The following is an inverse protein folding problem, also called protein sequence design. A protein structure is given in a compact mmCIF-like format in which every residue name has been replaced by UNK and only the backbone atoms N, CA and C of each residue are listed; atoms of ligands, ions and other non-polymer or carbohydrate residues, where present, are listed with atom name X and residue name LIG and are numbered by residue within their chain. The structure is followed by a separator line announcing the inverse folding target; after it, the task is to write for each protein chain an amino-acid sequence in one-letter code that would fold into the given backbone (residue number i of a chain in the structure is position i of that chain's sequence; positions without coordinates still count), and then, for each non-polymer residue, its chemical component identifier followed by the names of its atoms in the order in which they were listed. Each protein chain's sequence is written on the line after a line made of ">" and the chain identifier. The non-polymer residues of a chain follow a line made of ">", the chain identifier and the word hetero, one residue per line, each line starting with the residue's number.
data_IF_697536068681
#
_entry.id   IF_697536068681
#
_cell.length_a   1.000
_cell.length_b   1.000
_cell.length_c   1.000
_cell.angle_alpha   90.00
_cell.angle_beta   90.00
_cell.angle_gamma   90.00
#
_symmetry.space_group_name_H-M   'P 1'
#
loop_
_entity.id
_entity.type
_entity.pdbx_description
1 polymer ?
#
# COMPACT_ATOMS: atom_id res chain seq x y z
N UNK A 1 6.48 -67.76 49.59
CA UNK A 1 6.21 -67.62 51.02
C UNK A 1 6.02 -66.23 51.92
N UNK A 2 5.64 -65.97 52.55
CA UNK A 2 5.56 -65.20 53.76
C UNK A 2 5.04 -63.35 52.61
N UNK A 3 3.75 -62.90 52.61
CA UNK A 3 2.94 -62.15 54.37
C UNK A 3 3.50 -61.09 54.21
N UNK A 4 3.08 -59.98 54.56
CA UNK A 4 1.70 -59.61 54.91
C UNK A 4 1.61 -57.74 54.79
N UNK A 5 -0.29 -57.39 54.61
CA UNK A 5 -0.34 -56.08 55.19
C UNK A 5 -0.68 -54.99 54.03
N UNK A 6 -2.00 -54.87 53.91
CA UNK A 6 -3.47 -53.82 53.59
C UNK A 6 -3.45 -53.23 54.81
N UNK A 7 -4.06 -51.88 55.41
CA UNK A 7 -4.77 -50.58 53.95
C UNK A 7 -5.13 -49.35 54.38
N UNK A 8 -5.62 -48.66 53.76
CA UNK A 8 -6.15 -47.15 54.10
C UNK A 8 -5.19 -45.90 54.61
N UNK A 9 -5.34 -44.46 53.62
CA UNK A 9 -7.15 -44.18 53.28
C UNK A 9 -6.47 -42.65 53.11
N UNK A 10 -7.12 -42.06 51.91
CA UNK A 10 -7.06 -40.99 51.77
C UNK A 10 -7.56 -39.91 50.72
N UNK A 11 -8.85 -39.13 51.43
CA UNK A 11 -9.45 -38.37 50.57
C UNK A 11 -9.43 -37.50 48.95
N UNK A 12 -10.15 -36.96 48.49
CA UNK A 12 -10.10 -36.68 47.09
C UNK A 12 -9.30 -35.40 46.94
N UNK A 13 -9.28 -35.47 45.40
CA UNK A 13 -9.59 -33.86 44.95
C UNK A 13 -9.48 -34.16 43.18
N UNK A 14 -10.66 -33.75 42.82
CA UNK A 14 -10.67 -33.59 41.74
C UNK A 14 -10.02 -32.35 40.95
N UNK A 15 -8.30 -32.98 40.52
CA UNK A 15 -7.60 -31.35 39.87
C UNK A 15 -8.41 -30.95 38.26
N UNK A 16 -9.21 -30.42 38.11
CA UNK A 16 -9.41 -29.65 37.03
C UNK A 16 -8.08 -28.96 36.53
N UNK A 17 -7.34 -28.78 36.45
CA UNK A 17 -6.71 -28.20 35.62
C UNK A 17 -6.00 -28.08 34.08
N UNK A 18 -7.00 -27.76 33.54
CA UNK A 18 -6.62 -26.49 32.27
C UNK A 18 -5.34 -27.18 31.81
N UNK A 19 -6.32 -27.52 29.96
CA UNK A 19 -5.35 -27.46 28.59
C UNK A 19 -4.62 -25.92 28.96
N UNK A 20 -3.28 -26.26 28.43
CA UNK A 20 -2.82 -24.80 27.78
C UNK A 20 -3.42 -24.62 26.45
N UNK A 21 -4.51 -23.80 26.60
CA UNK A 21 -4.91 -23.38 25.19
C UNK A 21 -4.40 -21.61 25.29
N UNK A 22 -2.92 -22.10 24.58
CA UNK A 22 -1.66 -21.08 24.19
C UNK A 22 -2.85 -20.35 23.00
N UNK A 23 -3.80 -19.22 23.23
CA UNK A 23 -4.41 -18.61 22.26
C UNK A 23 -3.70 -18.02 21.65
N UNK A 24 -3.54 -18.67 20.51
CA UNK A 24 -2.59 -17.61 19.25
C UNK A 24 -3.65 -16.44 18.88
N UNK A 25 -4.07 -15.73 19.90
CA UNK A 25 -5.00 -14.51 19.62
C UNK A 25 -3.99 -13.11 19.26
N UNK A 26 -2.73 -12.89 18.86
CA UNK A 26 -2.84 -12.11 18.38
C UNK A 26 -3.22 -12.11 16.76
N UNK A 27 -4.32 -11.40 16.43
CA UNK A 27 -4.88 -11.15 15.25
C UNK A 27 -3.59 -10.80 14.29
N UNK A 28 -3.22 -11.12 13.33
CA UNK A 28 -1.57 -11.19 12.37
C UNK A 28 -2.47 -10.38 11.38
N UNK A 29 -3.05 -9.05 11.58
CA UNK A 29 -4.06 -8.49 10.74
C UNK A 29 -3.56 -8.34 9.43
N UNK A 30 -3.35 -8.70 8.58
CA UNK A 30 -2.75 -8.32 7.48
C UNK A 30 -2.89 -7.06 6.58
N UNK A 31 -2.43 -6.26 6.43
CA UNK A 31 -2.57 -4.97 5.29
C UNK A 31 -2.18 -5.50 4.20
N UNK A 32 -3.30 -5.13 2.82
CA UNK A 32 -2.85 -5.25 1.54
C UNK A 32 -2.77 -4.41 1.14
N UNK A 33 -1.54 -3.75 0.43
CA UNK A 33 -1.37 -2.83 0.01
C UNK A 33 -1.52 -2.95 -1.48
N UNK A 34 -1.53 -1.80 -2.19
CA UNK A 34 -2.25 -2.11 -3.84
C UNK A 34 -2.06 -0.43 -4.33
N UNK A 35 -1.47 -1.03 -5.40
CA UNK A 35 -0.97 0.17 -6.43
C UNK A 35 0.45 0.11 -7.05
N UNK A 36 1.10 1.55 -7.26
CA UNK A 36 2.03 1.41 -7.90
C UNK A 36 3.98 1.52 -7.00
N UNK A 37 4.90 0.77 -7.82
CA UNK A 37 6.42 1.11 -7.29
C UNK A 37 7.06 1.01 -8.12
N UNK A 38 8.17 2.13 -7.71
CA UNK A 38 8.94 2.79 -9.37
C UNK A 38 10.51 3.33 -8.29
N UNK A 39 11.36 3.62 -9.35
CA UNK A 39 12.45 3.79 -9.42
C UNK A 39 12.49 5.82 -9.22
N UNK A 40 12.65 5.97 -7.69
CA UNK A 40 13.17 7.69 -7.58
C UNK A 40 14.57 7.76 -8.12
N UNK A 41 14.58 8.63 -9.37
CA UNK A 41 16.21 9.32 -9.09
C UNK A 41 16.06 10.48 -8.66
N UNK A 42 16.71 10.57 -7.22
CA UNK A 42 16.91 12.00 -6.79
C UNK A 42 18.76 12.60 -6.82
N UNK A 43 18.90 13.73 -6.90
CA UNK A 43 20.06 14.48 -7.04
C UNK A 43 20.79 14.53 -6.01
N UNK A 44 22.13 14.09 -6.50
CA UNK A 44 23.17 13.92 -5.06
C UNK A 44 23.36 15.34 -4.67
N UNK A 45 23.19 16.15 -5.30
CA UNK A 45 23.36 18.03 -5.03
C UNK A 45 21.76 18.36 -4.58
N UNK A 46 21.67 19.22 -3.88
CA UNK A 46 20.37 20.10 -3.68
C UNK A 46 20.60 21.52 -4.22
N UNK A 47 19.00 21.74 -4.59
CA UNK A 47 18.86 23.10 -5.07
C UNK A 47 18.72 23.66 -6.61
N UNK A 48 18.92 22.35 -7.03
CA UNK A 48 19.60 22.62 -8.94
C UNK A 48 18.27 22.09 -9.49
N UNK A 49 18.05 22.31 -10.72
CA UNK A 49 17.15 21.86 -11.70
C UNK A 49 17.09 20.30 -12.28
N UNK A 50 16.56 19.69 -12.83
CA UNK A 50 16.54 18.38 -13.56
C UNK A 50 17.67 18.34 -14.31
N UNK A 51 18.02 19.28 -15.20
CA UNK A 51 18.77 19.63 -16.05
C UNK A 51 20.22 19.72 -15.63
N UNK A 52 20.52 20.40 -14.51
CA UNK A 52 21.84 20.68 -14.13
C UNK A 52 22.32 19.71 -12.85
N UNK A 53 21.46 18.66 -12.98
CA UNK A 53 21.65 17.54 -11.83
C UNK A 53 22.91 16.63 -12.11
N UNK A 54 24.21 16.76 -11.77
CA UNK A 54 25.43 16.02 -12.53
C UNK A 54 25.02 14.91 -12.28
N UNK A 55 24.03 14.46 -11.22
CA UNK A 55 23.91 12.92 -11.17
C UNK A 55 22.82 12.91 -10.18
N UNK A 56 22.04 11.72 -10.37
CA UNK A 56 21.10 10.83 -9.64
C UNK A 56 21.41 9.57 -9.07
N UNK A 57 20.70 9.09 -7.42
CA UNK A 57 21.11 8.24 -7.10
C UNK A 57 19.66 7.54 -6.79
N UNK A 58 19.71 6.41 -7.70
CA UNK A 58 18.81 5.53 -7.27
C UNK A 58 17.74 4.95 -5.86
N UNK A 59 16.41 5.42 -5.67
CA UNK A 59 15.88 4.94 -4.20
C UNK A 59 14.55 4.51 -4.51
N UNK A 60 14.09 3.28 -4.28
CA UNK A 60 12.76 2.76 -4.26
C UNK A 60 11.62 4.01 -3.69
N UNK A 61 10.71 4.20 -4.69
CA UNK A 61 9.46 4.75 -4.64
C UNK A 61 8.45 4.11 -5.14
N UNK A 62 7.15 4.74 -4.70
CA UNK A 62 5.74 4.28 -4.77
C UNK A 62 5.01 4.53 -3.45
N UNK A 63 3.63 5.20 -3.52
CA UNK A 63 3.30 5.36 -1.95
C UNK A 63 2.96 3.99 -1.99
N UNK A 64 2.49 3.56 -2.05
CA UNK A 64 1.43 1.97 -1.23
C UNK A 64 2.73 0.99 -1.44
N UNK A 65 3.62 0.98 -1.98
CA UNK A 65 4.93 -0.07 -1.53
C UNK A 65 5.73 1.02 -0.32
N UNK A 66 5.72 2.14 -0.07
CA UNK A 66 6.37 2.51 0.85
C UNK A 66 5.46 2.20 2.23
N UNK A 67 4.16 2.21 2.17
CA UNK A 67 3.36 2.14 3.44
C UNK A 67 3.38 0.32 3.61
N UNK A 68 3.24 -0.50 2.88
CA UNK A 68 3.52 -1.67 3.21
C UNK A 68 5.00 -1.84 3.55
N UNK A 69 6.42 -1.28 3.59
CA UNK A 69 7.52 -1.40 4.44
C UNK A 69 7.70 -0.59 5.65
N UNK A 70 6.54 0.09 5.54
CA UNK A 70 6.24 1.16 6.72
C UNK A 70 5.89 -0.05 7.66
N UNK A 71 4.13 -0.74 7.93
CA UNK A 71 3.92 -1.55 8.58
C UNK A 71 5.17 -2.44 8.75
N UNK A 72 5.55 -3.11 8.10
CA UNK A 72 6.09 -4.20 8.43
C UNK A 72 7.31 -4.31 9.37
N UNK A 73 8.11 -2.86 9.22
CA UNK A 73 9.12 -2.22 10.07
C UNK A 73 8.78 -2.21 11.36
N UNK A 74 7.03 -1.80 11.34
CA UNK A 74 6.64 -1.34 12.26
C UNK A 74 6.14 -2.66 13.55
N UNK A 75 6.27 -3.81 12.37
CA UNK A 75 5.91 -5.26 12.94
C UNK A 75 4.50 -5.80 12.97
N UNK A 76 4.05 -5.21 11.94
CA UNK A 76 2.97 -5.71 11.78
C UNK A 76 2.81 -6.45 10.55
N UNK A 77 1.73 -6.98 10.06
CA UNK A 77 2.10 -8.06 8.68
C UNK A 77 1.46 -6.88 7.66
N UNK A 78 2.25 -7.16 6.42
CA UNK A 78 2.26 -6.45 5.02
C UNK A 78 2.43 -7.16 4.00
N UNK A 79 1.41 -6.99 2.58
CA UNK A 79 1.55 -7.31 1.22
C UNK A 79 1.58 -6.75 0.44
N UNK A 80 2.36 -6.57 -0.47
CA UNK A 80 1.96 -5.59 -1.70
C UNK A 80 1.60 -6.23 -3.08
N UNK A 81 0.46 -5.52 -3.59
CA UNK A 81 -0.01 -5.96 -4.73
C UNK A 81 0.06 -4.72 -5.82
N UNK A 82 0.99 -5.42 -6.77
CA UNK A 82 1.02 -4.17 -8.15
C UNK A 82 2.09 -5.06 -8.79
N UNK A 83 2.19 -4.71 -10.08
CA UNK A 83 3.33 -4.92 -11.69
C UNK A 83 4.43 -4.13 -11.47
N UNK A 84 5.99 -4.74 -11.55
CA UNK A 84 6.79 -4.29 -12.08
C UNK A 84 7.32 -4.84 -12.90
N UNK A 85 8.09 -4.08 -14.07
CA UNK A 85 8.90 -4.72 -15.15
C UNK A 85 9.54 -6.03 -14.99
N UNK A 86 9.70 -6.54 -16.39
CA UNK A 86 10.71 -7.91 -15.95
C UNK A 86 11.68 -7.54 -16.40
N UNK A 87 12.94 -6.65 -14.97
CA UNK A 87 13.19 -5.76 -15.67
C UNK A 87 14.21 -5.30 -14.43
N UNK A 88 15.80 -5.40 -14.23
CA UNK A 88 16.39 -5.32 -13.28
C UNK A 88 15.83 -4.40 -12.24
N UNK A 89 15.36 -3.44 -12.16
CA UNK A 89 14.90 -2.24 -11.41
C UNK A 89 13.47 -2.97 -10.88
N UNK A 90 13.11 -3.74 -11.88
CA UNK A 90 11.50 -4.47 -11.47
C UNK A 90 12.05 -5.48 -10.14
N UNK A 91 13.16 -6.77 -10.57
CA UNK A 91 13.42 -7.74 -9.75
C UNK A 91 13.92 -6.86 -8.14
N UNK A 92 14.89 -5.72 -8.47
CA UNK A 92 15.53 -4.67 -7.36
C UNK A 92 14.38 -4.93 -6.70
N UNK A 93 13.36 -3.85 -7.02
CA UNK A 93 12.06 -3.12 -5.82
C UNK A 93 11.74 -4.57 -5.67
N UNK A 94 11.28 -5.96 -5.68
CA UNK A 94 10.46 -6.81 -5.36
C UNK A 94 11.68 -7.19 -4.02
N UNK A 95 12.89 -7.46 -4.14
CA UNK A 95 14.02 -7.55 -3.46
C UNK A 95 13.46 -7.09 -2.21
N UNK A 96 13.54 -5.60 -2.68
CA UNK A 96 13.96 -4.31 -1.33
C UNK A 96 12.24 -4.96 -0.41
N UNK A 97 11.04 -5.28 -0.85
CA UNK A 97 10.18 -6.17 -0.13
C UNK A 97 10.01 -6.64 0.80
N UNK A 98 10.86 -8.08 0.26
CA UNK A 98 11.20 -9.33 0.89
C UNK A 98 12.03 -9.19 2.16
N UNK A 99 13.00 -8.10 1.44
CA UNK A 99 14.28 -7.63 2.79
C UNK A 99 13.70 -7.11 3.92
N UNK A 100 12.29 -6.19 3.17
CA UNK A 100 11.83 -5.24 4.34
C UNK A 100 10.45 -6.61 5.23
N UNK A 101 10.22 -7.69 4.89
CA UNK A 101 9.14 -8.91 5.46
C UNK A 101 8.16 -8.63 5.22
N UNK A 102 7.72 -7.76 3.82
CA UNK A 102 6.47 -7.58 2.96
C UNK A 102 6.57 -8.94 2.23
N UNK A 103 5.37 -9.59 2.55
CA UNK A 103 4.58 -10.67 1.73
C UNK A 103 4.72 -9.87 -0.36
N UNK A 104 5.64 -11.03 -0.99
CA UNK A 104 5.42 -10.35 -2.43
C UNK A 104 4.44 -10.74 -3.13
N UNK A 105 3.84 -11.97 -2.74
CA UNK A 105 2.89 -13.13 -3.66
C UNK A 105 2.13 -12.48 -4.60
N UNK A 106 1.46 -11.17 -4.03
CA UNK A 106 0.82 -10.07 -4.99
C UNK A 106 1.83 -9.44 -6.27
N UNK A 107 2.86 -9.20 -6.22
CA UNK A 107 3.44 -9.16 -7.26
C UNK A 107 3.84 -9.80 -8.41
N UNK A 108 3.46 -9.00 -9.32
CA UNK A 108 3.12 -9.50 -10.79
C UNK A 108 4.56 -8.69 -11.61
N UNK A 109 4.71 -9.13 -12.72
CA UNK A 109 5.76 -8.81 -13.85
C UNK A 109 5.55 -8.38 -15.29
N UNK A 110 5.85 -7.78 -15.60
CA UNK A 110 5.91 -7.27 -17.51
C UNK A 110 6.50 -7.70 -18.06
N UNK A 111 6.44 -8.11 -19.30
CA UNK A 111 7.97 -8.52 -20.57
C UNK A 111 7.98 -7.09 -21.61
N UNK A 112 6.37 -6.50 -21.53
CA UNK A 112 5.91 -5.69 -22.34
C UNK A 112 6.31 -4.07 -22.19
N UNK A 113 6.47 -4.01 -21.43
CA UNK A 113 6.56 -2.57 -20.13
C UNK A 113 7.27 -2.53 -18.95
N UNK A 114 8.99 -1.87 -18.83
CA UNK A 114 9.65 -1.22 -18.01
C UNK A 114 9.06 -0.61 -16.58
N UNK A 115 9.70 -1.06 -15.34
CA UNK A 115 9.29 -0.62 -14.51
C UNK A 115 9.40 1.44 -14.77
N UNK A 116 8.36 1.71 -13.78
CA UNK A 116 8.37 3.40 -14.07
C UNK A 116 9.61 3.87 -13.14
N UNK A 117 9.94 5.11 -13.78
CA UNK A 117 10.79 6.04 -13.25
C UNK A 117 10.73 7.52 -12.55
N UNK A 118 11.02 8.12 -11.82
CA UNK A 118 10.98 9.38 -11.27
C UNK A 118 12.17 10.26 -11.45
N UNK A 119 12.24 11.22 -11.93
CA UNK A 119 13.33 11.88 -11.29
C UNK A 119 12.46 13.49 -10.58
N UNK A 120 13.58 13.68 -9.27
CA UNK A 120 12.86 14.44 -7.95
C UNK A 120 13.86 15.41 -8.36
N UNK A 121 13.50 16.57 -7.76
CA UNK A 121 14.71 17.55 -7.74
C UNK A 121 13.65 18.65 -6.97
N UNK A 122 14.52 18.91 -5.96
CA UNK A 122 13.75 20.51 -5.17
C UNK A 122 15.19 21.66 -6.09
N UNK A 123 14.39 22.47 -6.17
CA UNK A 123 14.98 24.05 -6.43
C UNK A 123 15.12 24.33 -5.58
N UNK A 124 16.74 25.22 -5.44
CA UNK A 124 16.82 26.30 -4.49
C UNK A 124 15.38 26.92 -3.80
N UNK A 125 14.88 27.75 -4.79
CA UNK A 125 13.59 28.23 -5.21
C UNK A 125 12.12 27.34 -3.77
N UNK A 126 12.60 26.38 -3.97
CA UNK A 126 11.77 25.38 -2.95
C UNK A 126 10.47 24.61 -3.68
N UNK A 127 10.84 24.72 -5.23
CA UNK A 127 9.70 24.38 -5.79
C UNK A 127 10.30 23.01 -6.81
N UNK A 128 9.12 21.45 -6.16
CA UNK A 128 9.39 20.80 -6.43
C UNK A 128 9.22 20.40 -8.15
N UNK A 129 10.16 19.88 -8.79
CA UNK A 129 10.43 19.21 -10.59
C UNK A 129 10.34 18.17 -10.50
N UNK A 130 9.54 17.43 -11.34
CA UNK A 130 9.11 16.24 -11.49
C UNK A 130 8.77 15.58 -12.88
N UNK A 131 9.59 14.61 -13.68
CA UNK A 131 9.82 14.00 -14.84
C UNK A 131 9.43 12.58 -14.23
N UNK A 132 8.77 12.10 -15.05
CA UNK A 132 7.88 10.74 -15.08
C UNK A 132 8.17 9.91 -16.04
N UNK A 133 8.78 8.66 -16.01
CA UNK A 133 8.50 7.59 -17.47
C UNK A 133 7.67 6.50 -17.06
N UNK A 134 6.68 7.03 -17.85
CA UNK A 134 5.40 6.15 -17.44
C UNK A 134 4.48 6.41 -18.78
N UNK A 135 4.78 5.69 -19.58
CA UNK A 135 4.10 6.07 -20.68
C UNK A 135 4.67 4.66 -21.51
N UNK A 136 4.09 3.65 -21.80
CA UNK A 136 3.26 3.20 -20.22
C UNK A 136 4.65 1.79 -19.69
N UNK A 137 4.50 2.28 -18.52
CA UNK A 137 5.29 1.30 -17.14
C UNK A 137 4.51 0.22 -16.86
N UNK A 138 5.12 -0.81 -16.14
CA UNK A 138 4.18 -2.02 -15.97
C UNK A 138 3.44 -2.19 -14.70
N UNK A 139 3.44 -0.81 -13.80
CA UNK A 139 2.48 -0.95 -13.02
C UNK A 139 1.19 -0.10 -13.39
N UNK A 140 0.93 0.36 -14.72
CA UNK A 140 -0.12 0.82 -15.27
C UNK A 140 -0.96 -0.37 -15.73
N UNK A 141 -0.44 -1.53 -16.52
CA UNK A 141 -1.06 -2.91 -17.24
C UNK A 141 -1.35 -3.99 -16.03
N UNK A 142 -1.62 -3.75 -14.77
CA UNK A 142 -1.96 -4.77 -14.06
C UNK A 142 -3.57 -4.83 -14.03
N UNK A 143 -3.61 -5.97 -14.81
CA UNK A 143 -5.15 -6.53 -15.18
C UNK A 143 -5.83 -7.16 -13.78
N UNK A 144 -7.16 -7.27 -14.17
CA UNK A 144 -8.15 -7.80 -12.86
C UNK A 144 -7.48 -9.53 -12.88
N UNK A 145 -7.68 -10.27 -14.00
CA UNK A 145 -6.98 -11.28 -14.22
C UNK A 145 -5.49 -11.71 -13.71
N UNK A 146 -5.13 -11.08 -13.04
CA UNK A 146 -3.27 -11.31 -12.28
C UNK A 146 -3.96 -11.23 -10.76
N UNK A 147 -5.00 -10.80 -10.64
CA UNK A 147 -4.80 -10.22 -8.95
C UNK A 147 -4.97 -11.85 -8.59
N UNK A 148 -4.03 -11.85 -7.36
CA UNK A 148 -4.34 -12.74 -6.25
C UNK A 148 -5.30 -12.69 -5.40
N UNK A 149 -6.98 -12.91 -5.57
CA UNK A 149 -7.95 -12.93 -4.93
C UNK A 149 -7.78 -13.55 -3.75
N UNK A 150 -7.09 -14.54 -3.04
CA UNK A 150 -6.86 -14.87 -2.32
C UNK A 150 -6.42 -14.10 -1.40
N UNK A 151 -5.28 -13.53 -1.42
CA UNK A 151 -4.49 -12.57 -0.80
C UNK A 151 -5.10 -11.36 -0.01
N UNK A 152 -5.53 -10.92 -1.39
CA UNK A 152 -7.21 -9.68 -0.91
C UNK A 152 -7.78 -9.99 0.06
N UNK A 153 -8.27 -10.99 -0.15
CA UNK A 153 -9.58 -11.74 0.80
C UNK A 153 -8.97 -11.54 2.47
N UNK A 154 -7.76 -12.49 2.60
CA UNK A 154 -7.38 -12.41 3.77
C UNK A 154 -6.59 -11.00 4.56
N UNK A 155 -7.11 -9.88 4.21
CA UNK A 155 -6.32 -8.52 4.54
C UNK A 155 -7.34 -8.23 5.18
N UNK A 156 -7.39 -7.69 6.38
CA UNK A 156 -8.44 -6.62 7.20
C UNK A 156 -8.08 -5.45 6.91
N UNK A 157 -6.96 -4.42 6.36
CA UNK A 157 -7.17 -3.26 5.86
C UNK A 157 -6.94 -3.42 3.86
N UNK A 158 -7.70 -3.10 3.63
CA UNK A 158 -6.60 -2.97 2.28
C UNK A 158 -6.93 -0.77 1.33
N UNK A 159 -5.42 -1.09 1.57
CA UNK A 159 -4.85 0.59 0.72
C UNK A 159 -4.35 0.67 0.33
N UNK A 160 -4.75 1.43 -0.30
CA UNK A 160 -4.76 2.41 -1.99
C UNK A 160 -4.70 3.49 -2.11
N UNK A 161 -3.82 4.34 -3.14
CA UNK A 161 -4.03 5.31 -3.61
C UNK A 161 -4.55 5.78 -5.00
N UNK A 162 -4.14 7.11 -5.63
CA UNK A 162 -4.82 7.68 -6.50
C UNK A 162 -4.60 7.10 -8.11
N UNK A 163 -2.88 7.08 -8.13
CA UNK A 163 -2.33 6.68 -9.19
C UNK A 163 -2.60 5.76 -9.99
N UNK A 164 -3.36 4.54 -9.21
CA UNK A 164 -3.44 3.60 -10.41
C UNK A 164 -5.26 3.67 -11.01
N UNK A 165 -5.85 5.02 -10.41
CA UNK A 165 -6.39 5.31 -11.23
C UNK A 165 -6.39 6.32 -12.56
N UNK A 166 -5.49 6.15 -12.91
CA UNK A 166 -5.47 7.34 -13.89
C UNK A 166 -5.40 6.65 -15.57
N UNK A 167 -5.04 5.17 -15.45
CA UNK A 167 -5.22 4.79 -16.46
C UNK A 167 -5.76 3.10 -16.70
N UNK A 168 -6.41 2.89 -18.09
CA UNK A 168 -6.91 1.17 -18.00
C UNK A 168 -5.60 0.48 -18.75
N UNK A 169 -5.43 -0.92 -18.23
CA UNK A 169 -6.39 -1.79 -17.46
C UNK A 169 -5.89 -1.08 -15.83
N UNK A 170 -5.53 -0.24 -15.20
CA UNK A 170 -4.86 -0.64 -14.15
C UNK A 170 -6.24 0.04 -12.92
N UNK A 171 -7.10 0.67 -13.15
CA UNK A 171 -7.98 1.81 -13.30
C UNK A 171 -9.29 0.67 -12.62
N UNK A 172 -9.69 -0.39 -13.57
CA UNK A 172 -10.57 -0.98 -13.68
C UNK A 172 -10.38 -2.07 -12.52
N UNK A 173 -8.78 -2.27 -12.92
CA UNK A 173 -8.40 -3.59 -11.92
C UNK A 173 -7.99 -3.11 -10.55
N UNK A 174 -8.08 -1.61 -10.02
CA UNK A 174 -8.07 -1.12 -8.95
C UNK A 174 -9.62 -1.07 -7.81
N UNK A 175 -10.32 -1.28 -9.13
CA UNK A 175 -12.32 -1.00 -8.60
C UNK A 175 -12.63 -2.43 -7.66
N UNK A 176 -11.98 -3.58 -8.74
CA UNK A 176 -12.37 -5.16 -9.01
C UNK A 176 -11.47 -5.23 -7.54
N UNK A 177 -10.32 -5.07 -7.12
CA UNK A 177 -9.43 -5.32 -6.22
C UNK A 177 -10.41 -4.80 -4.74
N UNK A 178 -10.51 -3.61 -5.23
CA UNK A 178 -11.48 -2.96 -3.80
C UNK A 178 -12.78 -3.54 -3.35
N UNK A 179 -13.35 -4.05 -4.69
CA UNK A 179 -14.81 -4.25 -4.25
C UNK A 179 -14.66 -5.80 -3.42
N UNK A 180 -13.43 -6.87 -3.99
CA UNK A 180 -13.16 -8.00 -3.63
C UNK A 180 -12.61 -7.72 -1.88
N UNK A 181 -11.89 -6.85 -1.70
CA UNK A 181 -11.64 -6.48 -0.15
C UNK A 181 -13.05 -6.01 1.05
N UNK A 182 -13.58 -5.39 -0.01
CA UNK A 182 -15.10 -4.52 0.61
C UNK A 182 -15.70 -5.58 0.89
N UNK A 183 -16.02 -6.64 0.04
CA UNK A 183 -16.98 -7.97 0.35
C UNK A 183 -16.33 -8.69 1.21
N UNK A 184 -15.20 -8.97 1.05
CA UNK A 184 -14.44 -9.82 2.57
C UNK A 184 -14.51 -9.43 3.84
N UNK A 185 -14.79 -8.14 4.19
CA UNK A 185 -15.26 -7.19 5.37
C UNK A 185 -13.69 -6.45 5.54
N UNK A 186 -12.81 -6.33 4.23
CA UNK A 186 -11.60 -5.48 4.97
C UNK A 186 -11.80 -3.95 5.16
N UNK A 187 -11.41 -3.23 5.72
CA UNK A 187 -11.31 -1.76 5.83
C UNK A 187 -10.85 -1.09 4.73
N UNK A 188 -10.84 0.01 4.04
CA UNK A 188 -10.67 0.16 2.64
C UNK A 188 -10.08 1.69 3.06
N UNK A 189 -9.10 1.89 3.00
CA UNK A 189 -7.76 2.97 3.57
C UNK A 189 -7.19 3.34 2.32
N UNK A 190 -7.52 5.00 2.13
CA UNK A 190 -7.33 5.64 1.14
C UNK A 190 -6.60 7.14 1.20
N UNK A 191 -5.10 7.03 0.48
CA UNK A 191 -4.83 8.03 0.38
C UNK A 191 -4.43 8.36 -1.04
N UNK A 192 -5.06 9.49 -1.09
CA UNK A 192 -5.14 10.06 -2.63
C UNK A 192 -3.71 10.53 -3.13
N UNK A 193 -2.67 10.69 -2.44
CA UNK A 193 -1.49 11.03 -2.76
C UNK A 193 -1.46 11.91 -3.69
N UNK A 194 -1.79 13.08 -4.15
CA UNK A 194 -2.38 13.92 -5.95
C UNK A 194 -0.91 13.56 -5.79
N UNK A 195 -0.67 13.22 -7.66
CA UNK A 195 0.44 13.88 -8.16
C UNK A 195 0.11 14.22 -9.41
N UNK A 196 -0.22 15.46 -9.70
CA UNK A 196 -0.90 16.28 -10.40
C UNK A 196 -0.27 16.63 -11.85
N UNK A 197 1.58 16.05 -12.22
CA UNK A 197 1.71 15.93 -13.40
C UNK A 197 1.31 14.81 -14.10
N UNK A 198 0.85 13.56 -13.24
CA UNK A 198 0.79 12.33 -13.69
C UNK A 198 -0.74 12.34 -14.69
N UNK A 199 -1.59 13.31 -14.04
CA UNK A 199 -2.88 13.21 -14.57
C UNK A 199 -3.10 14.43 -15.76
N UNK A 200 -4.08 13.99 -16.38
CA UNK A 200 -4.22 14.50 -17.94
C UNK A 200 -4.60 16.09 -17.98
N UNK A 201 -4.95 16.81 -16.73
CA UNK A 201 -5.23 18.15 -15.98
C UNK A 201 -5.83 17.66 -14.72
N UNK A 202 -6.05 18.92 -14.15
CA UNK A 202 -6.20 19.27 -12.47
C UNK A 202 -7.83 18.80 -12.41
N UNK A 203 -8.81 18.82 -13.12
CA UNK A 203 -10.03 18.38 -13.42
C UNK A 203 -10.21 17.05 -13.51
N UNK A 204 -9.28 16.39 -14.41
CA UNK A 204 -9.55 14.96 -14.48
C UNK A 204 -9.09 14.12 -13.03
N UNK A 205 -8.29 14.76 -12.58
CA UNK A 205 -7.46 14.21 -11.08
C UNK A 205 -8.87 14.06 -10.12
N UNK A 206 -9.22 15.39 -10.16
CA UNK A 206 -10.07 15.89 -9.36
C UNK A 206 -11.38 14.51 -9.06
N UNK A 207 -11.75 14.35 -10.53
CA UNK A 207 -12.73 13.29 -11.22
C UNK A 207 -12.35 12.15 -10.41
N UNK A 208 -11.13 11.63 -10.82
CA UNK A 208 -10.80 10.55 -10.74
C UNK A 208 -10.45 10.21 -9.19
N UNK A 209 -9.78 10.80 -8.11
CA UNK A 209 -10.11 10.53 -6.66
C UNK A 209 -11.40 10.86 -6.37
N UNK A 210 -12.06 11.73 -6.61
CA UNK A 210 -13.40 11.79 -6.29
C UNK A 210 -13.88 10.62 -6.62
N UNK A 211 -14.20 10.24 -7.48
CA UNK A 211 -14.77 8.48 -8.14
C UNK A 211 -15.02 7.29 -7.54
N UNK A 212 -13.76 7.39 -6.09
CA UNK A 212 -13.98 6.25 -5.26
C UNK A 212 -13.84 7.04 -3.74
N UNK A 213 -14.08 8.03 -3.82
CA UNK A 213 -14.26 8.91 -2.39
C UNK A 213 -14.77 8.49 -1.51
N UNK A 214 -16.23 7.92 -1.58
CA UNK A 214 -17.10 7.64 -0.85
C UNK A 214 -17.44 6.30 -0.37
N UNK A 215 -16.26 5.48 -1.17
CA UNK A 215 -15.98 4.29 -0.73
C UNK A 215 -15.04 3.66 0.55
N UNK A 216 -14.17 4.96 0.89
CA UNK A 216 -13.51 4.25 1.75
C UNK A 216 -13.68 4.60 3.19
N UNK A 217 -13.31 4.28 4.16
CA UNK A 217 -13.32 3.71 5.44
C UNK A 217 -13.01 5.18 6.25
N UNK A 218 -11.63 4.97 5.71
CA UNK A 218 -10.47 5.85 6.18
C UNK A 218 -9.58 6.73 5.23
N UNK A 219 -9.91 7.75 4.90
CA UNK A 219 -8.92 8.83 4.26
C UNK A 219 -8.31 9.53 4.74
N UNK A 220 -6.65 9.48 4.61
CA UNK A 220 -5.56 10.18 4.50
C UNK A 220 -5.58 11.37 3.73
N UNK A 221 -5.53 12.75 4.50
CA UNK A 221 -5.29 13.60 3.03
C UNK A 221 -4.03 14.19 4.17
N UNK A 222 -3.11 14.72 2.81
CA UNK A 222 -1.86 15.99 3.23
C UNK A 222 -2.77 17.32 3.13
N UNK A 223 -2.72 18.44 4.12
CA UNK A 223 -3.04 19.93 4.34
C UNK A 223 -2.30 20.22 3.19
N UNK A 224 -2.09 20.53 1.88
CA UNK A 224 -1.32 21.62 1.42
C UNK A 224 -1.67 22.82 0.55
N UNK A 225 -1.18 23.74 1.14
CA UNK A 225 -1.73 25.06 1.02
C UNK A 225 -1.76 25.72 -0.91
N UNK A 226 -1.17 24.73 -1.08
CA UNK A 226 -0.93 24.81 -2.76
C UNK A 226 -1.98 24.46 -3.39
N UNK A 227 -2.53 23.28 -3.29
CA UNK A 227 -3.75 22.89 -4.39
C UNK A 227 -5.21 22.94 -3.98
N UNK A 228 -5.45 24.28 -4.40
CA UNK A 228 -7.66 24.41 -4.24
C UNK A 228 -8.13 23.29 -4.26
N UNK A 229 -7.81 22.56 -5.35
CA UNK A 229 -8.79 20.96 -5.64
C UNK A 229 -8.95 19.96 -4.43
N UNK A 230 -7.81 19.51 -3.59
CA UNK A 230 -8.03 19.16 -2.65
C UNK A 230 -8.68 19.86 -1.23
N UNK A 231 -8.56 21.33 -1.24
CA UNK A 231 -8.92 22.34 -0.37
C UNK A 231 -10.61 21.97 -0.65
N UNK A 232 -11.29 22.14 -1.94
CA UNK A 232 -12.49 22.17 -2.10
C UNK A 232 -13.33 20.94 -2.12
N UNK A 233 -12.43 20.28 -2.42
CA UNK A 233 -12.79 18.40 -2.04
C UNK A 233 -12.88 18.28 -0.63
N UNK A 234 -12.11 18.36 0.62
CA UNK A 234 -12.44 18.40 1.85
C UNK A 234 -13.56 19.11 2.21
N UNK A 235 -13.91 20.67 1.76
CA UNK A 235 -15.18 21.44 2.51
C UNK A 235 -16.51 20.47 1.73
N UNK A 236 -16.39 20.03 0.79
CA UNK A 236 -17.09 19.59 0.00
C UNK A 236 -17.54 18.13 1.07
N UNK A 237 -16.91 17.61 1.53
CA UNK A 237 -17.06 15.92 2.37
C UNK A 237 -17.06 16.37 3.55
N UNK A 238 -16.20 16.87 4.43
CA UNK A 238 -17.16 17.48 5.79
C UNK A 238 -18.29 17.87 5.98
N UNK A 239 -19.02 18.66 4.80
CA UNK A 239 -19.95 19.11 4.62
C UNK A 239 -21.21 18.29 4.38
N UNK A 240 -20.94 16.86 4.40
CA UNK A 240 -22.04 15.64 3.49
C UNK A 240 -21.30 14.16 4.28
N UNK A 241 -20.62 14.10 4.99
CA UNK A 241 -19.81 13.00 5.22
C UNK A 241 -20.01 12.56 6.61
N UNK A 242 -20.04 11.67 7.03
CA UNK A 242 -19.73 10.73 8.67
C UNK A 242 -18.31 10.23 8.89
N UNK A 243 -17.58 10.14 7.83
CA UNK A 243 -16.10 9.30 8.22
C UNK A 243 -15.15 9.69 9.19
N UNK A 244 -14.11 9.15 9.77
CA UNK A 244 -12.99 9.80 10.37
C UNK A 244 -11.66 10.56 9.78
N UNK A 245 -11.40 11.60 10.15
CA UNK A 245 -9.73 12.09 9.33
C UNK A 245 -8.85 11.91 10.49
N UNK A 246 -7.34 11.58 9.70
CA UNK A 246 -6.67 11.50 10.13
C UNK A 246 -5.12 12.48 9.94
N UNK A 247 -5.29 13.58 10.50
CA UNK A 247 -4.66 14.73 9.56
C UNK A 247 -2.92 14.55 10.05
N UNK A 248 -1.96 14.96 8.93
CA UNK A 248 -0.58 15.00 9.30
C UNK A 248 -0.24 15.98 8.40
#
# INVERSE_FOLDING_TARGET
>A
MADNHNPTSGAGSKDLSASMDGGSGAYDRLVVCFGEMLIDFVPTVGGVSLAEAPAFKKAPGGAPANVAVGISRLGGSSAFVGKLGDDEFGYMLANILKENNVDTSGVRYDSTARTALAFVTLRADGEREFLFFRHPSADMLLCESELDKNLIKQGSIFHYGSISLIAEPCRSTQLAAMNLAKESGSILSYDPNLRLPLWPSEEAAREGIMSIWDQADIIKVKFETRYSCIQKMLLHWYRYSSGFFMFQ
#
